data_IF_769165944267
#
_entry.id   IF_769165944267
#
_cell.length_a   1.000
_cell.length_b   1.000
_cell.length_c   1.000
_cell.angle_alpha   90.00
_cell.angle_beta   90.00
_cell.angle_gamma   90.00
#
_symmetry.space_group_name_H-M   'P 1'
#
loop_
_entity.id
_entity.type
_entity.pdbx_description
1 polymer ?
#
# COMPACT_ATOMS: atom_id res chain seq x y z
N UNK A 1 22.21 6.03 4.96
CA UNK A 1 21.26 4.70 5.28
C UNK A 1 19.78 4.94 4.56
N UNK A 2 19.24 4.22 4.02
CA UNK A 2 17.97 5.05 3.44
C UNK A 2 16.60 4.24 4.37
N UNK A 3 16.03 5.31 3.96
CA UNK A 3 14.31 4.83 5.49
C UNK A 3 13.37 4.93 4.49
N UNK A 4 12.52 3.95 4.44
CA UNK A 4 11.08 3.48 3.94
C UNK A 4 10.28 4.38 5.02
N UNK A 5 9.27 4.47 4.27
CA UNK A 5 7.63 4.76 5.60
C UNK A 5 6.80 3.79 4.46
N UNK A 6 5.80 2.97 5.74
CA UNK A 6 5.04 2.00 5.24
C UNK A 6 3.79 2.65 5.89
N UNK A 7 2.98 2.63 4.86
CA UNK A 7 1.19 3.38 5.21
C UNK A 7 0.39 2.06 6.11
N UNK A 8 0.10 1.85 7.17
CA UNK A 8 -0.33 1.01 7.56
C UNK A 8 -1.93 0.98 7.96
N UNK A 9 -2.29 2.26 8.25
CA UNK A 9 -3.54 2.63 9.02
C UNK A 9 -3.99 3.93 7.73
N UNK A 10 -5.22 3.69 7.64
CA UNK A 10 -6.53 4.96 6.96
C UNK A 10 -7.02 5.55 7.74
N UNK A 11 -7.13 5.30 8.96
CA UNK A 11 -8.77 5.76 9.74
C UNK A 11 -8.25 7.31 10.07
N UNK A 12 -7.94 8.27 9.31
CA UNK A 12 -7.98 9.67 9.79
C UNK A 12 -9.09 10.12 9.80
N UNK A 13 -9.02 11.51 10.77
CA UNK A 13 -10.35 12.56 10.94
C UNK A 13 -10.99 12.79 9.46
N UNK A 14 -12.00 12.99 9.64
CA UNK A 14 -12.65 13.22 8.52
C UNK A 14 -13.34 12.22 7.13
N UNK A 15 -12.73 10.59 7.26
CA UNK A 15 -12.90 9.58 6.71
C UNK A 15 -14.71 9.54 6.50
N UNK A 16 -15.13 8.66 4.68
CA UNK A 16 -13.93 8.69 4.15
C UNK A 16 -13.23 9.26 2.77
N UNK A 17 -14.15 10.91 3.65
CA UNK A 17 -14.14 11.37 1.98
C UNK A 17 -12.69 12.73 2.28
N UNK A 18 -12.06 12.21 3.39
CA UNK A 18 -10.74 12.99 4.02
C UNK A 18 -9.25 12.10 3.54
N UNK A 19 -9.45 10.68 3.23
CA UNK A 19 -8.36 9.56 2.77
C UNK A 19 -7.55 10.11 1.58
N UNK A 20 -7.89 10.48 0.33
CA UNK A 20 -7.04 10.63 -0.41
C UNK A 20 -6.14 11.80 -0.49
N UNK A 21 -6.96 13.08 0.30
CA UNK A 21 -6.23 14.18 0.89
C UNK A 21 -4.60 13.57 1.67
N UNK A 22 -5.06 13.03 2.75
CA UNK A 22 -4.17 12.72 3.89
C UNK A 22 -3.23 11.71 3.03
N UNK A 23 -3.72 10.90 2.30
CA UNK A 23 -2.56 9.94 1.74
C UNK A 23 -1.31 10.92 0.86
N UNK A 24 -2.03 11.57 -0.44
CA UNK A 24 -1.10 13.32 -1.02
C UNK A 24 -0.52 13.86 0.17
N UNK A 25 -0.68 13.68 0.82
CA UNK A 25 -0.23 15.11 2.15
C UNK A 25 1.27 14.13 2.49
N UNK A 26 0.84 12.89 2.93
CA UNK A 26 1.57 12.06 4.00
C UNK A 26 2.49 11.97 3.01
N UNK A 27 2.18 11.39 1.68
CA UNK A 27 3.30 10.80 0.41
C UNK A 27 4.15 12.05 0.13
N UNK A 28 3.49 13.41 -0.27
CA UNK A 28 4.74 14.13 -0.28
C UNK A 28 5.85 15.01 0.35
N UNK A 29 4.98 14.89 2.04
CA UNK A 29 5.65 14.68 3.05
C UNK A 29 6.87 14.19 2.86
N UNK A 30 6.54 12.85 2.49
CA UNK A 30 7.65 11.67 2.69
C UNK A 30 8.58 11.84 1.27
N UNK A 31 8.22 12.72 0.03
CA UNK A 31 9.13 12.79 -0.73
C UNK A 31 9.96 13.92 -0.94
N UNK A 32 9.22 14.48 -0.23
CA UNK A 32 10.33 16.08 0.18
C UNK A 32 11.07 15.82 1.36
N UNK A 33 11.04 15.33 2.17
CA UNK A 33 11.78 14.71 3.25
C UNK A 33 13.10 14.14 2.70
N UNK A 34 12.97 13.43 1.80
CA UNK A 34 14.09 12.22 1.08
C UNK A 34 14.26 11.08 1.55
N UNK A 35 12.52 10.45 2.17
CA UNK A 35 12.69 8.97 2.56
C UNK A 35 12.59 8.88 1.04
N UNK A 36 13.75 7.09 1.03
CA UNK A 36 13.98 6.37 -0.08
C UNK A 36 12.64 5.53 -0.89
N UNK A 37 11.78 5.19 0.28
CA UNK A 37 10.51 4.50 -0.29
C UNK A 37 9.36 4.75 0.69
N UNK A 38 8.39 4.26 -0.36
CA UNK A 38 6.67 4.37 0.64
C UNK A 38 6.18 2.87 0.10
N UNK A 39 5.88 2.27 1.08
CA UNK A 39 5.16 0.95 1.35
C UNK A 39 3.71 0.82 1.70
N UNK A 40 2.66 0.09 1.34
CA UNK A 40 1.86 -0.05 1.49
C UNK A 40 1.57 -1.88 1.81
N UNK A 41 0.62 -1.95 2.99
CA UNK A 41 0.50 -3.52 2.64
C UNK A 41 -0.88 -3.59 1.62
N UNK A 42 -0.66 -5.52 1.52
CA UNK A 42 -1.38 -5.73 0.67
C UNK A 42 -2.60 -7.10 1.21
N UNK A 43 -3.62 -6.66 1.77
CA UNK A 43 -4.63 -6.78 2.73
C UNK A 43 -5.71 -6.40 2.11
N UNK A 44 -6.55 -7.44 2.58
CA UNK A 44 -8.45 -6.79 2.39
C UNK A 44 -9.05 -6.61 3.27
N UNK A 45 -8.53 -6.67 4.94
CA UNK A 45 -9.15 -6.36 6.03
C UNK A 45 -8.23 -6.05 6.91
N UNK A 46 -8.14 -5.11 7.68
CA UNK A 46 -7.04 -4.54 8.87
C UNK A 46 -6.56 -5.69 9.63
N UNK A 47 -5.51 -5.57 10.47
CA UNK A 47 -4.71 -6.63 11.55
C UNK A 47 -6.12 -6.72 12.43
N UNK A 48 -6.53 -7.95 13.57
CA UNK A 48 -6.49 -7.85 14.29
C UNK A 48 -5.69 -7.74 15.40
N UNK A 49 -5.86 -6.37 16.28
CA UNK A 49 -4.74 -6.02 16.89
C UNK A 49 -5.63 -5.45 17.96
N UNK A 50 -6.77 -5.61 19.13
CA UNK A 50 -7.47 -5.49 19.61
C UNK A 50 -6.57 -4.45 20.96
N UNK A 51 -5.50 -4.89 21.47
CA UNK A 51 -4.44 -4.30 22.12
C UNK A 51 -4.85 -3.08 22.02
N UNK A 52 -3.98 -2.67 20.51
CA UNK A 52 -3.92 -1.56 19.78
C UNK A 52 -5.02 -0.37 19.69
N UNK A 53 -6.35 -1.15 19.57
CA UNK A 53 -6.87 -0.42 18.72
C UNK A 53 -7.58 -0.58 17.68
N UNK A 54 -7.03 -1.84 16.71
CA UNK A 54 -7.33 -2.02 15.32
C UNK A 54 -8.23 -3.24 15.79
N UNK A 55 -8.92 -3.29 14.55
CA UNK A 55 -9.92 -3.89 14.20
C UNK A 55 -10.08 -4.27 12.69
N UNK A 56 -10.35 -5.25 12.30
CA UNK A 56 -10.22 -6.05 10.78
C UNK A 56 -11.81 -5.40 10.19
N UNK A 57 -12.21 -4.55 10.50
CA UNK A 57 -13.07 -3.82 10.24
C UNK A 57 -13.05 -2.34 9.79
N UNK A 58 -11.58 -1.92 10.30
CA UNK A 58 -11.07 -0.16 10.13
C UNK A 58 -10.55 -0.21 8.92
N UNK A 59 -10.59 0.75 8.01
CA UNK A 59 -10.40 0.65 6.78
C UNK A 59 -9.47 0.23 6.16
N UNK A 60 -9.24 -0.19 5.38
CA UNK A 60 -7.99 -0.99 4.36
C UNK A 60 -8.13 -0.69 2.90
N UNK A 61 -7.18 0.04 2.66
CA UNK A 61 -6.80 0.61 0.83
C UNK A 61 -6.38 -1.18 0.53
N UNK A 62 -7.24 -1.14 -1.38
CA UNK A 62 -6.04 -2.26 -1.74
C UNK A 62 -4.82 -1.53 -2.12
N UNK A 63 -3.70 -2.22 -2.13
CA UNK A 63 -2.72 -1.69 -2.25
C UNK A 63 -1.95 -1.09 -3.71
N UNK A 64 -2.35 -2.24 -4.96
CA UNK A 64 -1.42 -1.22 -6.13
C UNK A 64 -2.84 -0.56 -6.62
N UNK A 65 -3.86 -0.30 -5.80
CA UNK A 65 -4.91 0.89 -6.52
C UNK A 65 -4.13 2.32 -5.54
N UNK A 66 -3.97 2.01 -4.06
CA UNK A 66 -3.10 3.29 -3.37
C UNK A 66 -2.12 3.59 -4.37
N UNK A 67 -0.86 2.41 -4.60
CA UNK A 67 -0.07 2.68 -4.99
C UNK A 67 0.32 3.36 -6.24
N UNK A 68 -0.87 3.11 -6.86
CA UNK A 68 -1.45 3.79 -8.45
C UNK A 68 -1.56 5.88 -7.74
N UNK A 69 -2.45 5.64 -7.64
CA UNK A 69 -2.53 7.06 -6.80
C UNK A 69 -1.26 7.94 -6.57
N UNK A 70 -0.16 6.79 -4.99
CA UNK A 70 1.20 7.36 -4.33
C UNK A 70 2.08 8.18 -5.61
N UNK A 71 1.72 7.28 -6.84
CA UNK A 71 2.71 7.41 -7.71
C UNK A 71 2.34 8.66 -8.38
N UNK A 72 1.18 8.86 -8.64
CA UNK A 72 0.62 10.55 -9.53
C UNK A 72 1.09 11.02 -8.52
N UNK A 73 1.48 11.58 -7.22
CA UNK A 73 1.15 12.78 -6.11
C UNK A 73 2.75 12.68 -5.68
N UNK A 74 3.73 11.64 -6.16
CA UNK A 74 5.13 11.91 -5.85
C UNK A 74 6.16 11.58 -6.83
N UNK A 75 7.37 11.82 -6.82
CA UNK A 75 8.60 12.55 -7.65
C UNK A 75 9.81 11.36 -7.67
N UNK A 76 9.84 10.66 -6.62
CA UNK A 76 11.16 10.44 -6.32
C UNK A 76 11.23 8.73 -5.68
N UNK A 77 10.43 8.96 -4.44
CA UNK A 77 10.41 7.50 -3.39
C UNK A 77 10.19 6.75 -4.40
N UNK A 78 10.71 5.39 -3.81
CA UNK A 78 10.00 4.19 -4.40
C UNK A 78 9.13 3.71 -4.28
N UNK A 79 7.73 3.22 -5.36
CA UNK A 79 6.66 2.69 -4.25
C UNK A 79 6.75 1.04 -4.22
N UNK A 80 5.87 0.43 -3.38
CA UNK A 80 6.41 -0.81 -3.29
C UNK A 80 4.67 -1.57 -2.43
N UNK A 81 4.63 -2.85 -2.85
CA UNK A 81 3.66 -3.44 -1.10
C UNK A 81 4.62 -4.32 -0.49
N UNK A 82 4.54 -4.71 0.57
CA UNK A 82 4.98 -4.79 1.79
C UNK A 82 3.97 -5.63 2.13
N UNK A 83 4.13 -7.00 2.23
CA UNK A 83 4.56 -7.83 0.36
C UNK A 83 3.21 -7.91 -0.32
N UNK A 84 3.22 -8.24 -1.25
CA UNK A 84 2.52 -8.87 -2.15
C UNK A 84 1.76 -10.38 -1.61
N UNK A 85 0.68 -10.61 -1.45
CA UNK A 85 -0.37 -11.56 -1.58
C UNK A 85 -0.37 -12.74 -2.45
N UNK A 86 0.44 -13.70 -2.66
CA UNK A 86 0.54 -14.60 -3.87
C UNK A 86 -0.78 -15.22 -3.85
N UNK A 87 -1.61 -15.38 -2.98
CA UNK A 87 -2.89 -15.92 -3.08
C UNK A 87 -3.59 -15.39 -4.01
N UNK A 88 -3.64 -13.75 -3.74
CA UNK A 88 -5.07 -12.72 -4.42
C UNK A 88 -5.12 -12.29 -5.44
N UNK A 89 -4.13 -12.44 -6.33
CA UNK A 89 -4.20 -12.03 -7.86
C UNK A 89 -3.86 -13.42 -8.61
N UNK A 90 -4.44 -13.56 -9.70
CA UNK A 90 -3.60 -14.44 -11.01
C UNK A 90 -2.54 -13.47 -11.50
N UNK A 91 -1.47 -14.91 -11.24
CA UNK A 91 0.05 -13.85 -11.50
C UNK A 91 -0.04 -13.07 -12.37
N UNK A 92 -0.84 -13.45 -14.21
CA UNK A 92 -0.67 -12.62 -15.25
C UNK A 92 -0.86 -11.54 -15.08
N UNK A 93 -2.13 -11.55 -13.99
CA UNK A 93 -2.92 -10.36 -13.85
C UNK A 93 -1.65 -9.13 -13.20
N UNK A 94 -1.11 -9.96 -12.08
CA UNK A 94 -0.13 -9.03 -10.99
C UNK A 94 1.15 -8.72 -11.60
N UNK A 95 1.59 -8.94 -12.78
CA UNK A 95 2.87 -9.04 -13.08
C UNK A 95 2.28 -7.48 -13.92
N UNK A 96 1.04 -8.04 -14.77
CA UNK A 96 0.74 -6.76 -15.64
C UNK A 96 0.62 -5.26 -14.70
N UNK A 97 -0.06 -5.74 -13.56
CA UNK A 97 0.02 -4.45 -12.55
C UNK A 97 1.23 -3.85 -12.15
N UNK A 98 2.00 -4.59 -11.95
CA UNK A 98 3.14 -3.99 -11.61
C UNK A 98 4.29 -3.24 -12.78
N UNK A 99 3.84 -4.33 -13.19
CA UNK A 99 4.71 -3.38 -14.26
C UNK A 99 4.23 -2.19 -15.28
N UNK A 100 2.42 -2.09 -14.96
CA UNK A 100 1.80 -0.58 -15.38
C UNK A 100 2.19 0.21 -14.48
N UNK A 101 2.38 -0.11 -12.88
CA UNK A 101 2.95 1.05 -12.02
C UNK A 101 4.30 1.23 -12.06
N UNK A 102 5.17 0.39 -12.75
CA UNK A 102 6.67 1.08 -12.77
C UNK A 102 6.71 1.86 -14.44
N UNK A 103 5.89 1.38 -15.17
CA UNK A 103 6.25 2.36 -16.12
C UNK A 103 5.61 3.47 -15.75
N UNK A 104 4.34 3.93 -15.50
CA UNK A 104 3.55 4.90 -14.80
C UNK A 104 4.03 5.81 -13.69
N UNK A 105 4.96 5.15 -13.16
CA UNK A 105 5.95 5.55 -12.24
C UNK A 105 7.26 6.02 -12.32
N UNK A 106 7.63 5.85 -13.47
CA UNK A 106 8.98 6.29 -14.29
C UNK A 106 10.18 5.25 -13.28
N UNK A 107 10.07 4.10 -13.24
CA UNK A 107 10.79 2.51 -13.01
C UNK A 107 11.23 3.11 -11.50
N UNK A 108 10.20 3.68 -10.63
CA UNK A 108 10.19 3.78 -9.55
C UNK A 108 9.41 2.41 -8.21
N UNK A 109 8.85 1.57 -9.26
CA UNK A 109 8.23 0.31 -8.43
C UNK A 109 9.10 -0.48 -8.06
N UNK A 110 8.93 -0.94 -6.93
CA UNK A 110 9.10 -2.35 -5.95
C UNK A 110 8.66 -3.01 -6.24
N UNK A 111 8.55 -4.37 -6.45
CA UNK A 111 8.09 -5.87 -6.16
C UNK A 111 8.40 -6.88 -5.20
N UNK A 112 7.68 -6.60 -4.08
CA UNK A 112 8.10 -8.28 -2.74
C UNK A 112 6.54 -8.64 -3.24
N UNK A 113 6.76 -9.86 -2.70
CA UNK A 113 5.79 -11.18 -2.75
C UNK A 113 6.41 -11.60 -1.56
N UNK A 114 4.99 -12.23 -1.11
CA UNK A 114 5.18 -12.90 0.26
C UNK A 114 3.95 -14.31 0.04
N UNK A 115 3.70 -15.59 0.94
CA UNK A 115 2.88 -16.62 1.15
C UNK A 115 1.49 -16.01 1.08
N UNK A 116 1.14 -14.66 1.82
CA UNK A 116 0.09 -14.61 2.35
C UNK A 116 -0.03 -15.64 3.68
N UNK A 117 -0.37 -14.71 5.09
CA UNK A 117 -0.75 -15.62 5.75
C UNK A 117 -1.59 -15.66 6.80
N UNK A 118 -3.00 -14.43 6.74
CA UNK A 118 -4.01 -14.04 7.54
C UNK A 118 -5.15 -15.08 6.96
N UNK A 119 -5.23 -15.62 7.75
CA UNK A 119 -6.36 -16.78 7.14
C UNK A 119 -7.78 -15.93 7.04
N UNK A 120 -8.32 -15.29 7.97
CA UNK A 120 -9.39 -14.47 7.57
C UNK A 120 -9.25 -13.98 6.26
N UNK A 121 -8.77 -14.10 5.39
CA UNK A 121 -7.99 -13.42 4.09
C UNK A 121 -8.20 -14.99 3.02
N UNK A 122 -7.74 -15.61 3.54
CA UNK A 122 -7.33 -17.10 2.72
C UNK A 122 -8.60 -17.97 2.43
N UNK A 123 -9.78 -17.44 3.54
CA UNK A 123 -11.14 -18.43 3.84
C UNK A 123 -11.89 -17.58 2.46
N UNK A 124 -11.66 -16.41 2.50
CA UNK A 124 -12.68 -15.49 1.85
C UNK A 124 -12.58 -15.61 0.44
N UNK A 125 -11.52 -15.74 0.11
CA UNK A 125 -11.37 -16.41 -1.40
C UNK A 125 -11.40 -17.40 -1.82
#
# INVERSE_FOLDING_TARGET
>A
MEIGLQIVEFDWPGNPGNVGRKLSDVAGAADEAGFASLWTMDHFFQMDMPDLGVSPEDPMLESYTTLGYLASVTNRVRLGSMVTGVIYRNPGLLIKTVTTLDVLSGGRAYFGIGAAWYEREALGL
#
